data_IF_654136950054
#
_entry.id   IF_654136950054
#
_cell.length_a   1.000
_cell.length_b   1.000
_cell.length_c   1.000
_cell.angle_alpha   90.00
_cell.angle_beta   90.00
_cell.angle_gamma   90.00
#
_symmetry.space_group_name_H-M   'P 1'
#
loop_
_entity.id
_entity.type
_entity.pdbx_description
1 polymer ?
#
# COMPACT_ATOMS: atom_id res chain seq x y z
N UNK A 1 13.40 -9.87 22.47
CA UNK A 1 12.37 -9.89 22.75
C UNK A 1 12.02 -8.12 22.86
N UNK A 2 11.07 -7.71 21.68
CA UNK A 2 11.04 -6.49 21.38
C UNK A 2 9.85 -5.77 22.60
N UNK A 3 10.35 -5.17 23.48
CA UNK A 3 9.32 -4.20 24.01
C UNK A 3 8.46 -3.30 23.42
N UNK A 4 7.49 -4.03 22.95
CA UNK A 4 6.23 -2.84 22.54
C UNK A 4 5.97 -2.09 23.48
N UNK A 5 6.42 -0.66 23.34
CA UNK A 5 6.39 0.37 24.25
C UNK A 5 4.89 0.24 23.55
N UNK A 6 3.96 0.66 24.88
CA UNK A 6 2.47 1.35 24.32
C UNK A 6 1.81 2.11 23.37
N UNK A 7 1.04 1.40 22.21
CA UNK A 7 0.96 2.33 21.25
C UNK A 7 0.43 3.64 21.82
N UNK A 8 1.35 4.60 21.09
CA UNK A 8 0.95 6.21 21.13
C UNK A 8 -0.26 6.33 20.99
N UNK A 9 -1.16 6.95 22.36
CA UNK A 9 -2.86 7.10 21.67
C UNK A 9 -2.60 7.66 21.05
N UNK A 10 -2.54 9.15 20.83
CA UNK A 10 -2.18 10.02 20.16
C UNK A 10 -2.11 9.78 18.68
N UNK A 11 -0.65 8.76 18.39
CA UNK A 11 -0.70 8.10 16.87
C UNK A 11 -2.05 7.43 16.24
N UNK A 12 -2.94 6.43 17.24
CA UNK A 12 -3.37 5.97 17.16
C UNK A 12 -4.73 6.90 16.76
N UNK A 13 -5.28 7.68 17.52
CA UNK A 13 -6.30 8.80 17.18
C UNK A 13 -5.80 9.34 15.76
N UNK A 14 -4.41 9.51 15.62
CA UNK A 14 -4.36 10.28 14.32
C UNK A 14 -4.64 9.07 12.75
N UNK A 15 -4.27 8.25 13.11
CA UNK A 15 -4.37 7.16 12.32
C UNK A 15 -5.83 6.26 12.19
N UNK A 16 -6.51 6.83 12.87
CA UNK A 16 -8.22 6.42 13.14
C UNK A 16 -9.01 7.54 12.41
N UNK A 17 -8.23 8.63 12.61
CA UNK A 17 -9.19 10.02 12.04
C UNK A 17 -9.23 10.02 10.33
N UNK A 18 -7.48 9.43 10.35
CA UNK A 18 -7.28 9.28 8.52
C UNK A 18 -8.02 8.05 8.09
N UNK A 19 -8.66 7.21 8.75
CA UNK A 19 -8.84 5.75 8.11
C UNK A 19 -10.19 6.43 8.02
N UNK A 20 -11.04 7.41 8.83
CA UNK A 20 -12.67 8.12 8.96
C UNK A 20 -11.98 8.27 7.72
N UNK A 21 -11.43 9.55 7.15
CA UNK A 21 -11.59 10.27 5.92
C UNK A 21 -11.41 9.77 4.72
N UNK A 22 -10.72 8.76 4.91
CA UNK A 22 -10.07 7.42 3.78
C UNK A 22 -11.40 6.75 3.52
N UNK A 23 -11.84 6.46 4.51
CA UNK A 23 -13.33 5.43 4.16
C UNK A 23 -14.30 6.29 3.81
N UNK A 24 -14.48 7.76 4.24
CA UNK A 24 -15.34 8.54 3.86
C UNK A 24 -15.64 9.04 2.40
N UNK A 25 -14.55 9.19 1.28
CA UNK A 25 -13.83 9.55 0.53
C UNK A 25 -14.00 8.82 -0.55
N UNK A 26 -13.70 7.19 -0.20
CA UNK A 26 -13.78 6.05 -0.81
C UNK A 26 -15.61 5.82 -1.07
N UNK A 27 -16.41 6.30 0.12
CA UNK A 27 -17.75 5.57 -0.40
C UNK A 27 -19.02 6.58 -1.15
N UNK A 28 -17.90 7.76 -1.08
CA UNK A 28 -18.20 8.60 -2.09
C UNK A 28 -17.71 8.73 -3.07
N UNK A 29 -16.55 8.33 -3.97
CA UNK A 29 -16.19 8.42 -4.97
C UNK A 29 -16.54 7.06 -6.07
N UNK A 30 -16.98 7.48 -7.32
CA UNK A 30 -17.25 6.38 -8.33
C UNK A 30 -15.80 6.04 -8.57
N UNK A 31 -15.78 4.64 -9.43
CA UNK A 31 -14.72 4.46 -9.86
C UNK A 31 -13.78 4.63 -10.85
N UNK A 32 -12.49 5.25 -10.42
CA UNK A 32 -12.22 5.76 -11.35
C UNK A 32 -11.11 5.06 -13.20
N UNK A 33 -10.93 5.79 -14.10
CA UNK A 33 -10.36 4.69 -14.94
C UNK A 33 -9.51 4.31 -14.79
N UNK A 34 -8.20 4.75 -13.33
CA UNK A 34 -7.23 3.95 -13.37
C UNK A 34 -7.63 2.31 -12.72
N UNK A 35 -8.21 2.93 -11.45
CA UNK A 35 -8.72 1.95 -11.01
C UNK A 35 -9.45 0.22 -11.82
N UNK A 36 -10.32 1.28 -12.49
CA UNK A 36 -10.91 0.60 -13.44
C UNK A 36 -10.13 -0.81 -14.54
N UNK A 37 -9.01 -0.36 -15.28
CA UNK A 37 -7.94 -1.21 -15.84
C UNK A 37 -6.97 -1.80 -14.38
N UNK A 38 -6.96 -0.83 -13.23
CA UNK A 38 -5.41 -2.14 -12.85
C UNK A 38 -6.26 -2.83 -12.11
N UNK A 39 -7.81 -2.78 -11.81
CA UNK A 39 -8.10 -4.20 -10.55
C UNK A 39 -8.43 -5.59 -11.38
N UNK A 40 -8.87 -5.19 -12.61
CA UNK A 40 -9.57 -6.41 -13.39
C UNK A 40 -8.02 -6.78 -13.81
N UNK A 41 -7.12 -6.13 -14.19
CA UNK A 41 -5.68 -6.78 -14.92
C UNK A 41 -4.86 -6.99 -13.55
N UNK A 42 -5.08 -6.85 -12.45
CA UNK A 42 -4.49 -7.38 -11.03
C UNK A 42 -5.07 -8.75 -10.97
N UNK A 43 -6.00 -8.54 -10.81
CA UNK A 43 -7.12 -9.78 -10.82
C UNK A 43 -6.71 -11.35 -12.00
N UNK A 44 -6.52 -10.76 -13.08
CA UNK A 44 -5.96 -11.61 -14.24
C UNK A 44 -4.51 -12.26 -14.31
N UNK A 45 -4.13 -11.34 -13.46
CA UNK A 45 -2.14 -11.74 -13.26
C UNK A 45 -2.40 -12.97 -12.09
N UNK A 46 -3.27 -12.31 -10.73
CA UNK A 46 -3.31 -13.47 -10.07
C UNK A 46 -4.02 -14.87 -10.34
N UNK A 47 -4.57 -14.73 -11.61
CA UNK A 47 -5.57 -15.99 -11.95
C UNK A 47 -4.50 -16.71 -12.62
N UNK A 48 -4.23 -16.10 -13.73
CA UNK A 48 -3.62 -17.17 -15.02
C UNK A 48 -1.59 -16.54 -15.53
N UNK A 49 -1.55 -16.21 -14.08
CA UNK A 49 0.13 -15.72 -13.96
C UNK A 49 0.61 -14.69 -14.71
N UNK A 50 2.10 -15.32 -15.50
CA UNK A 50 2.97 -14.55 -16.27
C UNK A 50 2.71 -14.69 -17.65
N UNK A 51 1.69 -15.47 -18.10
CA UNK A 51 1.15 -15.01 -19.32
C UNK A 51 0.13 -13.91 -19.85
N UNK A 52 -0.46 -12.91 -18.49
CA UNK A 52 -1.19 -11.94 -19.09
C UNK A 52 -0.52 -10.88 -18.15
N UNK A 53 1.04 -11.00 -17.81
CA UNK A 53 1.43 -9.66 -17.48
C UNK A 53 1.89 -8.79 -18.68
N UNK A 54 1.51 -8.72 -19.46
CA UNK A 54 1.32 -7.88 -20.49
C UNK A 54 0.38 -7.02 -20.57
N UNK A 55 -0.46 -7.18 -19.59
CA UNK A 55 -2.02 -6.87 -19.70
C UNK A 55 -1.77 -5.40 -18.38
N UNK A 56 -2.12 -4.32 -19.27
CA UNK A 56 -1.93 -2.94 -18.10
C UNK A 56 -0.10 -2.89 -18.07
N UNK A 57 0.91 -3.21 -18.85
CA UNK A 57 2.21 -2.96 -18.28
C UNK A 57 2.77 -1.73 -17.76
N UNK A 58 2.15 -0.89 -17.89
CA UNK A 58 2.40 0.60 -17.08
C UNK A 58 2.90 0.41 -16.07
N UNK A 59 1.82 -0.01 -15.19
CA UNK A 59 2.49 -0.36 -13.54
C UNK A 59 3.07 -1.77 -13.49
N UNK A 60 3.98 -2.17 -12.48
CA UNK A 60 4.34 -3.52 -12.00
C UNK A 60 3.55 -4.05 -11.24
N UNK A 61 3.16 -5.74 -11.43
CA UNK A 61 2.24 -5.95 -11.15
C UNK A 61 1.83 -6.16 -9.80
N UNK A 62 3.00 -6.44 -8.91
CA UNK A 62 2.88 -6.84 -7.24
C UNK A 62 1.13 -5.52 -6.74
N UNK A 63 1.57 -4.34 -6.98
CA UNK A 63 0.63 -3.24 -6.56
C UNK A 63 -1.15 -4.28 -6.86
N UNK A 64 -1.01 -3.79 -8.04
CA UNK A 64 -2.45 -4.43 -8.36
C UNK A 64 -3.20 -5.39 -8.27
N UNK A 65 -1.64 -6.81 -7.67
CA UNK A 65 -2.40 -8.52 -7.56
C UNK A 65 -2.54 -8.07 -5.94
N UNK A 66 -1.97 -7.34 -5.42
CA UNK A 66 -2.57 -6.98 -3.80
C UNK A 66 -3.73 -6.37 -3.48
N UNK A 67 -4.10 -5.36 -4.24
CA UNK A 67 -5.29 -4.71 -4.34
C UNK A 67 -6.89 -5.87 -5.14
N UNK A 68 -6.24 -6.56 -5.90
CA UNK A 68 -7.16 -7.64 -6.47
C UNK A 68 -6.99 -9.04 -5.29
N UNK A 69 -6.21 -9.17 -4.48
CA UNK A 69 -6.02 -10.56 -3.48
C UNK A 69 -7.25 -10.64 -2.99
N UNK A 70 -8.23 -9.63 -2.27
CA UNK A 70 -9.27 -9.95 -1.97
C UNK A 70 -10.27 -10.29 -2.55
N UNK A 71 -10.31 -9.71 -3.86
CA UNK A 71 -11.52 -10.51 -4.67
C UNK A 71 -11.01 -12.45 -5.13
N UNK A 72 -9.58 -12.00 -5.31
CA UNK A 72 -9.51 -13.56 -5.72
C UNK A 72 -9.52 -14.51 -4.48
N UNK A 73 -9.21 -14.08 -3.26
CA UNK A 73 -9.87 -15.13 -2.44
C UNK A 73 -10.74 -15.27 -1.93
N UNK A 74 -11.86 -14.27 -2.35
CA UNK A 74 -13.64 -14.13 -2.28
C UNK A 74 -14.03 -14.75 -3.31
N UNK A 75 -13.12 -15.42 -4.30
CA UNK A 75 -13.71 -16.35 -5.49
C UNK A 75 -13.77 -15.86 -6.56
N UNK A 76 -13.45 -14.35 -6.52
CA UNK A 76 -13.77 -13.90 -8.26
C UNK A 76 -12.49 -14.49 -9.20
N UNK A 77 -13.31 -14.22 -10.45
CA UNK A 77 -12.58 -14.72 -11.66
C UNK A 77 -12.60 -14.03 -12.53
N UNK A 78 -11.90 -13.87 -13.40
CA UNK A 78 -12.08 -13.24 -14.84
C UNK A 78 -11.77 -14.18 -15.93
N UNK A 79 -12.57 -14.36 -16.99
CA UNK A 79 -12.45 -14.92 -18.21
C UNK A 79 -11.66 -14.63 -19.42
N UNK A 80 -10.69 -15.52 -19.63
CA UNK A 80 -9.50 -15.25 -20.62
C UNK A 80 -9.90 -14.54 -21.57
N UNK A 81 -11.04 -15.03 -22.40
CA UNK A 81 -11.72 -14.26 -23.42
C UNK A 81 -12.56 -12.78 -23.36
N UNK A 82 -11.95 -12.65 -21.68
CA UNK A 82 -12.96 -11.10 -21.57
C UNK A 82 -11.85 -10.34 -21.13
N UNK A 83 -10.14 -10.93 -21.59
CA UNK A 83 -9.08 -10.18 -21.42
C UNK A 83 -8.73 -9.79 -23.31
N UNK A 84 -9.47 -10.54 -23.80
CA UNK A 84 -9.11 -10.78 -25.42
C UNK A 84 -7.26 -10.75 -26.12
N UNK A 85 -7.01 -10.61 -27.27
CA UNK A 85 -5.95 -10.62 -27.38
C UNK A 85 -4.99 -9.96 -26.92
N UNK A 86 -3.46 -10.21 -26.81
CA UNK A 86 -2.20 -8.89 -26.47
C UNK A 86 -2.46 -7.87 -27.17
N UNK A 87 -2.55 -6.75 -26.51
CA UNK A 87 -2.73 -5.12 -27.27
C UNK A 87 -2.91 -4.33 -26.11
N UNK A 88 -3.22 -3.04 -26.74
CA UNK A 88 -2.66 -2.25 -25.26
C UNK A 88 -4.49 -1.80 -24.77
N UNK A 89 -5.30 -1.70 -25.99
CA UNK A 89 -6.83 -1.81 -25.53
C UNK A 89 -7.37 -2.68 -24.38
N UNK A 90 -6.81 -3.87 -24.66
CA UNK A 90 -7.42 -5.10 -24.24
C UNK A 90 -7.80 -4.81 -22.01
N UNK A 91 -6.52 -3.67 -21.81
CA UNK A 91 -7.12 -3.46 -19.95
C UNK A 91 -8.13 -2.58 -19.55
N UNK A 92 -8.87 -1.78 -21.55
CA UNK A 92 -9.91 -0.94 -21.27
C UNK A 92 -11.28 -2.07 -21.03
N UNK A 93 -10.89 -2.94 -21.82
CA UNK A 93 -12.06 -3.95 -22.31
C UNK A 93 -12.13 -5.09 -21.17
N UNK A 94 -10.80 -5.76 -20.62
CA UNK A 94 -11.17 -6.47 -19.46
C UNK A 94 -11.77 -5.79 -18.41
N UNK A 95 -11.38 -4.30 -18.13
CA UNK A 95 -12.24 -2.97 -17.05
C UNK A 95 -13.58 -3.28 -17.64
N UNK A 96 -14.37 -2.93 -18.80
CA UNK A 96 -15.36 -2.78 -19.35
C UNK A 96 -16.33 -4.23 -18.99
N UNK A 97 -15.49 -5.19 -19.54
CA UNK A 97 -15.78 -6.52 -19.61
C UNK A 97 -16.60 -6.75 -17.61
N UNK A 98 -15.70 -6.81 -16.77
CA UNK A 98 -15.38 -6.89 -15.72
C UNK A 98 -16.46 -5.91 -14.83
N UNK A 99 -16.78 -4.54 -15.08
CA UNK A 99 -18.07 -4.14 -14.59
C UNK A 99 -19.43 -4.66 -14.93
N UNK A 100 -19.48 -4.48 -16.52
CA UNK A 100 -20.82 -5.11 -17.07
C UNK A 100 -21.18 -6.63 -16.25
N UNK A 101 -20.43 -7.78 -16.34
CA UNK A 101 -20.56 -8.62 -15.94
C UNK A 101 -21.21 -8.77 -14.45
N UNK A 102 -20.90 -7.82 -13.67
CA UNK A 102 -20.99 -7.26 -12.25
C UNK A 102 -21.74 -6.26 -11.80
N UNK A 103 -22.48 -5.53 -12.50
CA UNK A 103 -23.66 -4.64 -12.29
C UNK A 103 -23.89 -4.07 -10.54
N UNK A 104 -24.55 -5.20 -10.30
CA UNK A 104 -24.78 -5.16 -8.61
C UNK A 104 -23.85 -4.80 -7.71
N UNK A 105 -22.26 -5.43 -7.94
CA UNK A 105 -21.16 -6.03 -7.22
C UNK A 105 -20.15 -5.34 -7.45
N UNK A 106 -19.76 -4.29 -8.47
CA UNK A 106 -18.55 -4.12 -9.04
C UNK A 106 -18.33 -3.00 -7.71
N UNK A 107 -18.86 -2.10 -7.21
CA UNK A 107 -18.74 -1.25 -5.87
C UNK A 107 -18.00 -1.87 -4.63
N UNK A 108 -18.43 -2.54 -4.48
CA UNK A 108 -17.99 -3.64 -3.39
C UNK A 108 -16.93 -4.07 -4.02
N UNK A 109 -16.56 -4.53 -5.08
CA UNK A 109 -14.96 -5.04 -5.45
C UNK A 109 -14.14 -4.11 -4.91
N UNK A 110 -14.47 -3.24 -5.71
CA UNK A 110 -13.55 -2.00 -5.64
C UNK A 110 -13.31 -1.37 -4.66
N UNK A 111 -14.54 -1.42 -3.55
CA UNK A 111 -14.37 -0.84 -1.81
C UNK A 111 -13.16 -2.16 -1.23
N UNK A 112 -13.28 -3.29 -1.73
CA UNK A 112 -12.40 -4.42 -1.18
C UNK A 112 -10.70 -3.89 -1.56
N UNK A 113 -10.85 -3.66 -3.12
CA UNK A 113 -9.32 -3.20 -3.45
C UNK A 113 -9.13 -1.99 -2.82
N UNK A 114 -9.49 -0.93 -2.50
CA UNK A 114 -9.59 -0.17 -1.98
C UNK A 114 -8.89 0.37 -0.27
N UNK A 115 -9.70 -1.10 0.15
CA UNK A 115 -9.19 -1.28 1.72
C UNK A 115 -7.22 -1.70 1.52
N UNK A 116 -7.50 -2.04 0.74
CA UNK A 116 -5.58 -2.61 0.21
C UNK A 116 -5.20 -1.43 -0.04
N UNK A 117 -5.51 -0.36 -0.75
CA UNK A 117 -4.50 1.10 -0.50
C UNK A 117 -4.75 1.79 0.56
N UNK A 118 -5.61 1.69 1.62
CA UNK A 118 -6.00 2.52 2.78
C UNK A 118 -4.79 2.34 3.77
N UNK A 119 -4.50 0.78 3.46
CA UNK A 119 -3.52 0.32 4.66
C UNK A 119 -2.02 0.95 4.03
N UNK A 120 -1.78 1.14 2.60
CA UNK A 120 -0.83 1.90 2.19
C UNK A 120 -0.64 2.99 2.72
N UNK A 121 -1.38 4.10 2.67
CA UNK A 121 -1.65 5.05 3.33
C UNK A 121 -1.44 5.26 4.57
N UNK A 122 -1.67 4.41 5.37
CA UNK A 122 -1.76 4.65 6.82
C UNK A 122 -0.59 3.86 7.31
N UNK A 123 0.34 3.07 6.57
CA UNK A 123 1.62 2.36 6.95
C UNK A 123 2.14 3.50 6.22
N UNK A 124 2.26 4.28 5.40
CA UNK A 124 2.81 5.68 4.94
C UNK A 124 2.92 6.49 6.06
N UNK A 125 1.94 6.83 6.97
CA UNK A 125 1.97 8.43 8.10
C UNK A 125 2.87 7.36 9.08
N UNK A 126 2.51 6.11 9.35
CA UNK A 126 3.03 5.31 10.51
C UNK A 126 4.52 5.23 10.17
N UNK A 127 5.10 4.92 8.94
CA UNK A 127 6.35 5.18 8.67
C UNK A 127 6.85 6.28 8.82
N UNK A 128 6.67 7.62 8.33
CA UNK A 128 6.53 8.95 8.42
C UNK A 128 7.16 9.25 10.08
N UNK A 129 5.79 8.98 10.92
CA UNK A 129 6.06 8.85 12.24
C UNK A 129 7.39 8.42 13.11
N UNK A 130 7.69 7.20 12.65
CA UNK A 130 8.76 6.34 12.85
C UNK A 130 10.19 7.28 12.38
N UNK A 131 10.34 7.47 11.01
CA UNK A 131 11.29 8.15 10.48
C UNK A 131 11.87 9.33 11.38
N UNK A 132 10.43 10.20 11.42
CA UNK A 132 10.81 11.67 12.74
C UNK A 132 11.64 11.41 13.87
N UNK A 133 10.82 9.89 14.59
CA UNK A 133 11.38 9.50 15.90
C UNK A 133 13.05 9.25 15.67
N UNK A 134 13.35 8.87 14.39
CA UNK A 134 14.71 8.91 14.52
C UNK A 134 15.60 10.21 14.03
N UNK A 135 15.45 10.61 13.71
CA UNK A 135 15.67 12.55 13.39
C UNK A 135 15.76 13.45 14.30
N UNK A 136 14.81 13.74 14.87
CA UNK A 136 14.60 14.54 15.61
C UNK A 136 13.99 13.75 16.96
N UNK A 137 14.92 14.55 17.99
CA UNK A 137 14.96 14.56 19.45
C UNK A 137 13.11 14.95 19.80
N UNK A 138 12.27 14.61 20.19
CA UNK A 138 10.99 14.60 20.80
C UNK A 138 9.93 13.65 20.13
N UNK A 139 8.99 13.54 20.90
CA UNK A 139 7.64 12.96 20.48
C UNK A 139 6.57 14.04 19.74
N UNK A 140 6.62 15.13 19.82
CA UNK A 140 6.03 15.86 19.51
C UNK A 140 6.04 16.32 18.04
N UNK A 141 7.31 16.77 17.40
CA UNK A 141 7.61 16.43 16.01
C UNK A 141 7.14 15.42 15.30
N UNK A 142 7.48 13.84 15.97
CA UNK A 142 6.99 13.15 15.35
C UNK A 142 5.81 12.92 14.68
N UNK A 143 4.41 13.47 16.15
CA UNK A 143 3.11 13.64 15.73
C UNK A 143 2.62 14.66 15.25
N UNK A 144 3.43 15.64 15.08
CA UNK A 144 2.94 16.88 14.13
C UNK A 144 3.32 16.49 12.32
N UNK A 145 4.42 15.54 12.30
CA UNK A 145 4.34 15.16 11.11
C UNK A 145 3.66 14.09 10.42
N UNK A 146 3.00 12.84 11.37
CA UNK A 146 2.25 11.96 11.25
C UNK A 146 0.72 12.66 11.47
N UNK A 147 0.09 13.62 11.83
CA UNK A 147 -0.56 14.58 11.76
C UNK A 147 -0.80 15.56 10.51
N UNK A 148 0.29 16.28 9.98
CA UNK A 148 0.12 16.89 8.66
C UNK A 148 0.37 15.77 7.12
N UNK A 149 0.50 14.29 7.34
CA UNK A 149 0.12 13.43 6.54
C UNK A 149 -1.28 12.97 6.96
N UNK A 150 -1.58 12.76 7.63
CA UNK A 150 -2.79 11.95 7.95
C UNK A 150 -3.65 13.14 7.64
N UNK A 151 -3.93 13.80 7.74
CA UNK A 151 -4.97 14.26 7.12
C UNK A 151 -4.54 15.86 6.07
N UNK A 152 -2.93 15.25 5.36
CA UNK A 152 -2.92 16.08 4.13
C UNK A 152 -3.73 15.70 2.79
N UNK A 153 -4.17 16.90 2.09
CA UNK A 153 -5.36 16.79 0.88
C UNK A 153 -4.87 15.54 -0.28
N UNK A 154 -3.60 15.41 -0.33
CA UNK A 154 -2.89 14.40 -1.29
C UNK A 154 -3.04 12.81 -0.50
N UNK A 155 -2.70 13.03 0.27
CA UNK A 155 -2.84 11.51 1.16
C UNK A 155 -4.04 10.99 1.33
N UNK A 156 -5.32 12.05 1.37
CA UNK A 156 -6.53 11.53 1.85
C UNK A 156 -7.16 11.58 0.22
N UNK A 157 -6.82 12.52 -0.78
CA UNK A 157 -7.11 12.16 -2.05
C UNK A 157 -7.07 10.85 -3.03
N UNK A 158 -5.59 10.74 -2.65
CA UNK A 158 -5.19 9.31 -3.25
C UNK A 158 -4.96 8.00 -2.63
N UNK A 159 -5.08 8.31 -1.19
CA UNK A 159 -4.66 7.31 -0.30
C UNK A 159 -5.93 6.21 -0.44
N UNK A 160 -7.28 6.33 -0.93
CA UNK A 160 -8.14 5.56 -0.64
C UNK A 160 -8.73 5.00 -1.97
N UNK A 161 -7.92 5.32 -3.29
CA UNK A 161 -8.34 4.67 -4.32
C UNK A 161 -7.21 3.70 -4.86
N UNK A 162 -8.08 2.25 -5.72
CA UNK A 162 -7.07 1.52 -6.09
C UNK A 162 -6.02 1.29 -6.72
N UNK A 163 -5.65 2.73 -6.80
CA UNK A 163 -4.50 3.02 -8.02
C UNK A 163 -3.04 2.28 -7.05
N UNK A 164 -1.51 2.59 -7.76
CA UNK A 164 -0.60 2.38 -7.28
C UNK A 164 0.44 3.49 -6.93
N UNK A 165 -0.13 4.45 -6.44
CA UNK A 165 0.42 6.07 -6.27
C UNK A 165 1.18 6.05 -4.32
N UNK A 166 -0.50 5.59 -3.96
CA UNK A 166 -0.04 5.37 -2.41
C UNK A 166 0.46 4.08 -1.89
N UNK A 167 0.96 2.80 -2.12
CA UNK A 167 1.77 1.55 -2.36
C UNK A 167 3.30 2.33 -2.65
N UNK A 168 3.44 2.99 -3.99
CA UNK A 168 4.57 3.60 -4.18
C UNK A 168 5.21 4.40 -3.18
N UNK A 169 4.30 5.73 -3.19
CA UNK A 169 4.97 6.24 -1.62
C UNK A 169 5.14 5.82 -0.41
N UNK A 170 4.13 4.55 0.09
CA UNK A 170 4.63 3.93 0.96
C UNK A 170 6.27 3.46 1.19
N UNK A 171 6.41 2.38 -0.53
CA UNK A 171 7.64 1.60 -0.30
C UNK A 171 8.86 2.94 -0.62
N UNK A 172 9.01 3.98 -1.20
CA UNK A 172 10.01 4.91 -1.35
C UNK A 172 10.06 5.47 -0.15
N UNK A 173 9.03 5.26 0.78
CA UNK A 173 9.24 5.88 2.34
C UNK A 173 9.58 4.82 3.20
N UNK A 174 9.63 3.53 3.06
CA UNK A 174 10.21 2.24 4.06
C UNK A 174 12.14 2.01 2.75
N UNK A 175 11.68 2.38 1.81
CA UNK A 175 13.36 2.89 1.43
C UNK A 175 14.15 3.64 1.96
N UNK A 176 14.04 4.97 2.22
CA UNK A 176 14.37 5.83 3.24
C UNK A 176 14.28 5.92 4.50
N UNK A 177 13.27 5.07 5.43
CA UNK A 177 13.54 4.71 6.62
C UNK A 177 14.92 3.48 6.85
N UNK A 178 15.14 2.62 5.63
CA UNK A 178 15.74 1.76 5.82
C UNK A 178 17.26 2.24 5.71
N UNK A 179 17.40 2.79 4.85
CA UNK A 179 18.66 4.08 4.96
C UNK A 179 19.22 4.61 5.58
N UNK A 180 17.87 5.53 6.75
CA UNK A 180 18.32 6.24 7.64
C UNK A 180 19.21 5.54 8.89
N UNK A 181 18.23 4.00 8.76
CA UNK A 181 18.92 3.47 9.88
C UNK A 181 19.82 2.25 9.35
N UNK A 182 20.60 2.26 8.30
CA UNK A 182 21.66 1.73 7.78
C UNK A 182 22.85 2.60 8.21
N UNK A 183 22.48 3.92 7.78
CA UNK A 183 23.60 5.06 8.05
C UNK A 183 23.93 5.64 9.78
N UNK A 184 22.69 5.19 10.39
CA UNK A 184 23.15 5.36 11.61
C UNK A 184 23.80 3.93 12.34
N UNK A 185 23.98 2.90 11.35
CA UNK A 185 24.51 1.75 12.18
C UNK A 185 26.47 2.40 11.89
N UNK A 186 26.26 2.49 10.91
CA UNK A 186 27.69 2.69 10.31
C UNK A 186 28.63 3.90 10.81
N UNK A 187 27.77 4.99 11.47
CA UNK A 187 28.34 5.48 12.76
C UNK A 187 29.44 4.88 13.73
N UNK A 188 30.16 4.67 13.92
CA UNK A 188 30.43 3.58 15.38
C UNK A 188 30.64 4.42 16.42
N UNK A 189 30.63 6.12 16.71
CA UNK A 189 30.92 6.70 17.80
C UNK A 189 29.81 6.70 18.71
N UNK A 190 28.44 5.94 18.58
CA UNK A 190 27.32 5.99 19.40
C UNK A 190 27.70 4.81 20.11
N UNK A 191 27.97 4.90 21.87
CA UNK A 191 27.82 4.39 22.63
C UNK A 191 27.06 2.73 22.72
N UNK A 192 27.26 1.54 23.49
CA UNK A 192 26.39 0.50 23.32
C UNK A 192 25.54 0.15 24.07
N UNK A 193 24.45 1.55 24.29
CA UNK A 193 23.57 1.75 25.01
C UNK A 193 22.56 1.95 23.39
N UNK A 194 22.74 2.06 23.03
CA UNK A 194 21.92 2.36 21.57
C UNK A 194 22.22 0.91 21.03
N UNK A 195 22.91 0.86 20.35
CA UNK A 195 23.39 -0.66 19.64
C UNK A 195 22.70 -1.78 20.34
N UNK A 196 22.10 -1.80 21.94
CA UNK A 196 21.23 -3.30 21.45
C UNK A 196 19.22 -2.86 21.44
N UNK A 197 19.26 -1.62 21.36
CA UNK A 197 17.48 -1.68 20.57
C UNK A 197 17.58 -1.92 19.29
N UNK A 198 18.59 -1.46 18.54
CA UNK A 198 18.33 -1.27 16.65
C UNK A 198 18.40 -2.59 16.37
N UNK A 199 19.05 -3.84 17.21
CA UNK A 199 19.10 -5.42 16.59
C UNK A 199 17.85 -5.86 17.16
N UNK A 200 16.75 -5.79 17.28
CA UNK A 200 15.62 -6.04 16.93
C UNK A 200 14.36 -5.84 16.62
N UNK A 201 14.54 -4.67 15.73
CA UNK A 201 13.46 -3.85 15.03
C UNK A 201 13.66 -4.09 13.68
N UNK A 202 15.20 -4.59 12.91
CA UNK A 202 15.37 -4.45 11.49
C UNK A 202 15.00 -5.78 10.98
N UNK A 203 14.56 -7.06 12.03
CA UNK A 203 14.23 -8.20 12.09
C UNK A 203 13.38 -8.94 11.09
N UNK A 204 12.23 -8.01 11.42
CA UNK A 204 10.66 -8.00 11.09
C UNK A 204 10.46 -7.45 9.93
N UNK A 205 11.14 -6.14 9.67
CA UNK A 205 10.77 -5.33 8.45
C UNK A 205 11.78 -5.78 7.32
N UNK A 206 13.04 -6.90 7.53
CA UNK A 206 13.68 -7.24 6.34
C UNK A 206 12.84 -8.68 6.16
N UNK A 207 12.16 -9.15 6.75
CA UNK A 207 10.95 -9.95 6.54
C UNK A 207 10.25 -9.91 5.46
N UNK A 208 9.66 -8.89 5.53
CA UNK A 208 8.59 -8.59 4.78
C UNK A 208 9.43 -8.10 3.16
N UNK A 209 10.25 -7.83 3.04
CA UNK A 209 11.11 -7.60 2.45
C UNK A 209 11.73 -8.43 1.65
N UNK A 210 12.38 -9.42 2.04
CA UNK A 210 12.79 -11.03 1.46
C UNK A 210 11.77 -11.89 1.07
N UNK A 211 10.46 -11.73 1.56
CA UNK A 211 9.36 -12.31 0.65
C UNK A 211 8.83 -11.73 -0.53
N UNK A 212 9.33 -10.38 -0.82
CA UNK A 212 8.97 -9.55 -2.24
C UNK A 212 9.94 -10.21 -2.77
N UNK A 213 11.23 -10.26 -2.70
CA UNK A 213 12.45 -10.88 -3.79
C UNK A 213 13.11 -12.26 -3.57
N UNK A 214 11.79 -12.99 -3.05
CA UNK A 214 12.33 -14.70 -2.91
C UNK A 214 10.88 -15.49 -4.12
N UNK A 215 10.29 -14.10 -4.78
CA UNK A 215 9.62 -14.87 -6.09
C UNK A 215 10.42 -14.25 -7.09
N UNK A 216 11.45 -14.64 -7.34
CA UNK A 216 12.01 -14.45 -9.23
C UNK A 216 12.33 -15.44 -9.25
#
# INVERSE_FOLDING_TARGET
MMRISRPNPWLLLLLAGQLLLLLHASRHDSVTVDEFALLPAGLAKLQHGTDVFWLNPVNPPLVPMLQAAPLYLGGERIDRAAIGPERPEARWEAGLSFMRERPDRYRGLFAGARAVTMAFALLTTLLLYALMRTIVPGRRVALGAAALAAFGPNLIGHGHLATVDSAFTCFTLAVVVCIARLTQRAHPTQGPARAASDRRAGFAMTALLTLSLAGA
#
